data_IF_342762510477
#
_entry.id   IF_342762510477
#
_cell.length_a   1.000
_cell.length_b   1.000
_cell.length_c   1.000
_cell.angle_alpha   90.00
_cell.angle_beta   90.00
_cell.angle_gamma   90.00
#
_symmetry.space_group_name_H-M   'P 1'
#
loop_
_entity.id
_entity.type
_entity.pdbx_description
1 polymer ?
#
# COMPACT_ATOMS: atom_id res chain seq x y z
N UNK A 1 46.77 -17.84 16.27
CA UNK A 1 46.57 -17.36 15.23
C UNK A 1 45.31 -17.90 13.86
N UNK A 2 44.44 -17.18 14.14
CA UNK A 2 43.37 -17.50 13.22
C UNK A 2 43.31 -18.22 12.40
N UNK A 3 43.40 -19.42 11.49
CA UNK A 3 43.65 -20.09 10.01
C UNK A 3 42.87 -18.93 9.00
N UNK A 4 44.08 -18.72 8.07
CA UNK A 4 43.69 -17.78 6.84
C UNK A 4 42.57 -18.08 6.05
N UNK A 5 42.32 -19.62 5.81
CA UNK A 5 41.37 -20.74 5.12
C UNK A 5 40.25 -20.03 5.52
N UNK A 6 39.92 -20.03 6.68
CA UNK A 6 38.52 -20.08 8.18
C UNK A 6 38.12 -18.46 7.39
N UNK A 7 39.29 -17.12 7.57
CA UNK A 7 39.03 -16.18 7.18
C UNK A 7 38.36 -15.56 6.00
N UNK A 8 39.25 -15.93 4.99
CA UNK A 8 38.85 -15.70 3.41
C UNK A 8 37.47 -16.67 3.48
N UNK A 9 37.24 -17.45 3.79
CA UNK A 9 35.62 -18.38 4.21
C UNK A 9 34.59 -17.62 4.64
N UNK A 10 34.81 -16.99 5.54
CA UNK A 10 34.14 -15.90 6.62
C UNK A 10 33.82 -14.29 5.81
N UNK A 11 34.58 -13.58 5.08
CA UNK A 11 34.78 -13.00 4.20
C UNK A 11 33.73 -12.74 2.85
N UNK A 12 34.05 -14.04 2.14
CA UNK A 12 33.28 -14.38 1.54
C UNK A 12 31.82 -14.87 1.91
N UNK A 13 31.06 -15.20 2.55
CA UNK A 13 30.32 -15.25 3.37
C UNK A 13 29.46 -14.02 3.90
N UNK A 14 30.06 -13.06 4.15
CA UNK A 14 30.20 -11.40 4.70
C UNK A 14 29.67 -10.73 3.53
N UNK A 15 30.22 -10.85 2.30
CA UNK A 15 29.89 -10.44 1.22
C UNK A 15 28.59 -10.34 0.69
N UNK A 16 28.35 -12.21 0.25
CA UNK A 16 27.35 -12.95 -0.03
C UNK A 16 26.25 -12.58 0.93
N UNK A 17 26.14 -12.19 2.21
CA UNK A 17 24.99 -11.68 3.12
C UNK A 17 24.67 -10.36 3.04
N UNK A 18 25.92 -9.48 2.43
CA UNK A 18 25.47 -8.28 2.53
C UNK A 18 24.73 -7.93 0.67
N UNK A 19 25.22 -8.36 -0.12
CA UNK A 19 24.65 -8.56 -1.46
C UNK A 19 23.22 -8.97 -1.40
N UNK A 20 22.82 -9.84 -0.80
CA UNK A 20 21.72 -10.69 -0.56
C UNK A 20 20.66 -9.73 0.35
N UNK A 21 21.47 -9.05 1.32
CA UNK A 21 20.45 -8.26 2.12
C UNK A 21 20.01 -6.91 1.50
N UNK A 22 20.99 -6.52 0.42
CA UNK A 22 20.81 -5.39 -0.44
C UNK A 22 19.87 -5.59 -1.99
N UNK A 23 20.00 -7.01 -1.97
CA UNK A 23 18.61 -7.37 -2.99
C UNK A 23 17.25 -7.55 -2.59
N UNK A 24 17.40 -7.57 -1.04
CA UNK A 24 15.97 -8.01 -0.25
C UNK A 24 15.58 -6.25 0.45
N UNK A 25 16.14 -5.95 -0.14
CA UNK A 25 16.16 -4.11 0.29
C UNK A 25 15.22 -3.47 -0.64
N UNK A 26 16.34 -3.79 -1.58
CA UNK A 26 15.38 -3.47 -2.99
C UNK A 26 14.25 -4.22 -3.56
N UNK A 27 13.84 -5.03 -3.10
CA UNK A 27 12.43 -5.37 -2.67
C UNK A 27 11.12 -5.27 -2.41
N UNK A 28 10.12 -4.33 -2.91
CA UNK A 28 9.35 -3.82 -2.28
C UNK A 28 7.91 -4.81 -2.49
N UNK A 29 7.38 -5.50 -1.09
CA UNK A 29 6.59 -6.51 -1.00
C UNK A 29 4.81 -5.93 -0.91
N UNK A 30 5.02 -5.36 0.33
CA UNK A 30 3.52 -5.08 1.23
C UNK A 30 4.03 -3.96 2.51
N UNK A 31 3.54 -3.00 2.79
CA UNK A 31 3.62 -2.16 3.56
C UNK A 31 2.44 -1.58 4.15
N UNK A 32 2.67 -0.95 5.25
CA UNK A 32 1.31 -0.11 6.18
C UNK A 32 1.59 1.45 5.95
N UNK A 33 0.68 1.69 4.88
CA UNK A 33 1.38 3.32 4.90
C UNK A 33 -0.35 4.25 5.58
N UNK A 34 -0.11 5.55 5.59
CA UNK A 34 -1.09 6.61 5.82
C UNK A 34 -1.75 7.28 4.64
N UNK A 35 -3.21 7.41 4.35
CA UNK A 35 -3.52 8.06 3.50
C UNK A 35 -3.36 9.48 3.58
N UNK A 36 -2.55 10.42 2.68
CA UNK A 36 -2.50 11.63 2.65
C UNK A 36 -3.28 12.86 1.97
N UNK A 37 -4.16 12.08 1.06
CA UNK A 37 -4.75 12.67 -0.13
C UNK A 37 -6.02 11.98 -0.60
N UNK A 38 -6.80 11.49 -0.69
CA UNK A 38 -7.93 10.39 -1.34
C UNK A 38 -8.53 11.26 -3.04
N UNK A 39 -8.51 11.07 -3.55
CA UNK A 39 -9.16 11.55 -5.25
C UNK A 39 -10.41 10.21 -4.62
N UNK A 40 -12.00 10.38 -4.77
CA UNK A 40 -12.94 9.62 -4.92
C UNK A 40 -13.47 9.01 -6.14
N UNK A 41 -13.11 10.32 -7.28
CA UNK A 41 -13.62 10.33 -8.59
C UNK A 41 -12.83 9.05 -9.82
N UNK A 42 -11.56 9.01 -9.23
CA UNK A 42 -10.42 8.30 -10.05
C UNK A 42 -10.09 7.33 -8.71
N UNK A 43 -10.85 7.45 -8.18
CA UNK A 43 -10.52 6.18 -6.90
C UNK A 43 -8.49 6.22 -6.59
N UNK A 44 -8.01 7.29 -6.68
CA UNK A 44 -6.49 7.02 -6.55
C UNK A 44 -6.22 7.67 -5.25
N UNK A 45 -4.95 7.16 -4.81
CA UNK A 45 -4.73 8.13 -3.51
C UNK A 45 -3.11 8.57 -3.03
N UNK A 46 -2.91 9.20 -2.58
CA UNK A 46 -1.52 9.54 -2.56
C UNK A 46 -1.38 8.81 -0.52
N UNK A 47 -0.21 8.33 -0.99
CA UNK A 47 0.32 7.39 0.62
C UNK A 47 1.19 7.80 1.16
N UNK A 48 1.42 7.72 2.25
CA UNK A 48 2.94 7.34 2.88
C UNK A 48 3.15 6.79 3.97
N UNK A 49 4.16 5.74 3.75
CA UNK A 49 4.41 4.17 4.02
C UNK A 49 4.80 5.04 5.20
N UNK A 50 4.72 3.92 6.64
CA UNK A 50 4.70 4.26 7.82
C UNK A 50 6.18 3.52 8.47
N UNK A 51 6.97 2.71 7.88
CA UNK A 51 7.78 1.99 8.18
C UNK A 51 8.76 3.08 7.55
N UNK A 52 10.30 3.54 9.11
CA UNK A 52 11.08 4.22 8.87
C UNK A 52 11.96 3.37 7.63
N UNK A 53 12.67 3.80 7.33
CA UNK A 53 14.46 3.71 6.62
C UNK A 53 15.30 3.05 8.15
N UNK A 54 16.36 2.12 7.96
CA UNK A 54 17.45 2.32 9.34
C UNK A 54 17.74 3.05 9.45
N UNK A 55 18.32 4.06 8.53
CA UNK A 55 18.85 5.95 8.59
C UNK A 55 17.68 6.86 9.72
N UNK A 56 16.42 5.79 9.99
CA UNK A 56 15.18 6.61 10.62
C UNK A 56 14.80 8.21 9.46
N UNK A 57 15.07 7.54 8.01
CA UNK A 57 14.72 9.00 7.56
C UNK A 57 12.96 8.09 7.28
N UNK A 58 12.27 8.85 6.50
CA UNK A 58 10.84 9.17 6.78
C UNK A 58 10.85 8.29 4.73
N UNK A 59 9.90 7.79 4.51
CA UNK A 59 10.03 6.89 2.82
C UNK A 59 9.31 8.28 2.32
N UNK A 60 9.71 8.13 0.63
CA UNK A 60 9.27 8.98 0.02
C UNK A 60 7.61 8.84 -0.12
N UNK A 61 6.76 9.53 -0.02
CA UNK A 61 4.96 9.65 -0.17
C UNK A 61 5.22 8.90 -1.88
N UNK A 62 4.25 7.65 -1.72
CA UNK A 62 3.65 7.41 -3.52
C UNK A 62 2.23 8.36 -3.52
N UNK A 63 2.26 8.25 -4.70
CA UNK A 63 1.09 9.17 -5.70
C UNK A 63 0.29 8.48 -5.93
N UNK A 64 -0.95 8.81 -6.68
CA UNK A 64 -2.16 8.60 -7.53
C UNK A 64 -2.21 7.10 -7.31
N UNK A 65 -1.68 6.46 -6.18
CA UNK A 65 -2.13 4.95 -6.40
C UNK A 65 -3.34 4.59 -6.00
N UNK A 66 -3.89 3.28 -7.21
CA UNK A 66 -5.04 3.20 -7.14
C UNK A 66 -5.79 2.60 -5.95
N UNK A 67 -6.47 2.54 -5.52
CA UNK A 67 -7.59 1.87 -4.81
C UNK A 67 -8.41 0.68 -4.88
N UNK A 68 -8.67 -0.49 -4.21
CA UNK A 68 -9.23 -1.52 -4.97
C UNK A 68 -10.46 -1.45 -4.35
N UNK A 69 -11.20 -2.20 -5.17
CA UNK A 69 -12.91 -1.48 -5.40
C UNK A 69 -13.74 -1.82 -3.86
N UNK A 70 -12.98 -2.58 -2.76
CA UNK A 70 -13.51 -3.40 -2.20
C UNK A 70 -13.12 -2.46 -0.37
N UNK A 71 -11.95 -1.45 -0.76
CA UNK A 71 -11.83 -0.14 0.00
C UNK A 71 -12.32 0.83 0.26
N UNK A 72 -13.64 1.22 -0.81
CA UNK A 72 -14.43 2.26 -1.01
C UNK A 72 -15.87 2.16 -1.34
N UNK A 73 -15.83 0.68 -1.43
CA UNK A 73 -17.68 0.20 -2.06
C UNK A 73 -18.28 0.39 -0.81
N UNK A 74 -17.87 0.26 0.19
CA UNK A 74 -18.55 0.49 1.69
C UNK A 74 -19.32 1.61 1.60
N UNK A 75 -18.42 2.65 1.66
CA UNK A 75 -18.26 4.21 1.62
C UNK A 75 -19.75 4.69 0.68
N UNK A 76 -19.42 4.39 -0.51
CA UNK A 76 -20.25 4.68 -1.72
C UNK A 76 -21.80 3.77 -0.94
N UNK A 77 -21.95 2.83 -0.84
CA UNK A 77 -22.84 2.44 -0.35
C UNK A 77 -23.76 2.78 0.73
N UNK A 78 -23.09 3.37 1.68
CA UNK A 78 -23.32 3.92 2.89
C UNK A 78 -23.96 5.45 2.43
N UNK A 79 -22.90 5.96 1.46
CA UNK A 79 -23.27 7.43 1.19
C UNK A 79 -24.58 7.50 0.51
N UNK A 80 -25.24 6.53 -0.34
CA UNK A 80 -26.27 6.07 -1.21
C UNK A 80 -27.47 5.99 0.03
N UNK A 81 -27.09 5.59 1.15
CA UNK A 81 -28.38 5.28 2.61
C UNK A 81 -28.12 6.53 2.92
N UNK A 82 -27.48 7.05 3.71
CA UNK A 82 -27.59 8.49 4.04
C UNK A 82 -28.90 9.63 3.63
N UNK A 83 -29.71 9.75 2.90
CA UNK A 83 -30.87 10.11 2.73
C UNK A 83 -31.87 9.42 3.02
N UNK A 84 -31.91 8.13 3.93
CA UNK A 84 -32.85 7.69 4.84
C UNK A 84 -32.50 7.51 6.29
N UNK A 85 -31.27 7.55 6.65
CA UNK A 85 -30.45 7.96 7.60
C UNK A 85 -31.17 8.20 9.11
N UNK A 86 -32.48 8.95 8.77
CA UNK A 86 -33.68 9.13 10.24
C UNK A 86 -34.46 7.94 10.27
N UNK A 87 -34.79 7.07 9.08
CA UNK A 87 -35.49 5.86 9.25
C UNK A 87 -34.57 4.76 10.01
N UNK A 88 -33.40 4.80 9.23
CA UNK A 88 -32.27 3.76 9.70
C UNK A 88 -32.56 4.33 11.53
N UNK A 89 -32.02 5.72 11.77
CA UNK A 89 -31.69 5.79 13.12
C UNK A 89 -32.90 5.44 13.83
N UNK A 90 -34.01 5.42 13.61
CA UNK A 90 -35.57 5.10 14.25
C UNK A 90 -35.67 3.62 14.25
N UNK A 91 -35.39 2.59 13.72
CA UNK A 91 -35.29 1.17 13.25
C UNK A 91 -33.98 0.65 14.09
N UNK A 92 -33.03 1.79 14.93
CA UNK A 92 -31.81 1.16 15.72
C UNK A 92 -30.80 0.67 15.13
N UNK A 93 -30.40 1.55 13.05
CA UNK A 93 -29.18 0.96 12.85
C UNK A 93 -28.68 2.37 12.50
N UNK A 94 -27.48 2.31 13.26
CA UNK A 94 -26.57 3.46 13.28
C UNK A 94 -25.56 3.47 12.28
N UNK A 95 -25.60 4.59 10.95
CA UNK A 95 -24.19 4.40 10.01
C UNK A 95 -23.11 4.77 10.74
N UNK A 96 -22.05 4.33 10.00
CA UNK A 96 -20.98 4.69 10.32
C UNK A 96 -20.35 6.35 10.36
N UNK A 97 -20.03 6.90 11.28
CA UNK A 97 -19.65 8.44 11.28
C UNK A 97 -18.35 9.10 10.17
N UNK A 98 -17.85 8.10 9.79
CA UNK A 98 -16.65 8.34 8.86
C UNK A 98 -16.07 7.27 7.48
N UNK A 99 -16.26 7.59 6.60
CA UNK A 99 -15.59 7.24 5.50
C UNK A 99 -14.30 6.28 6.14
N UNK A 100 -14.31 4.66 5.45
CA UNK A 100 -13.15 3.65 5.46
C UNK A 100 -12.15 4.56 4.88
N UNK A 101 -12.00 4.99 3.77
CA UNK A 101 -11.06 5.58 2.97
C UNK A 101 -11.36 7.10 2.96
N UNK A 102 -10.37 7.52 3.80
CA UNK A 102 -10.22 9.12 4.13
C UNK A 102 -8.87 9.82 4.36
N UNK A 103 -8.56 10.51 3.87
CA UNK A 103 -7.06 11.38 4.59
C UNK A 103 -6.87 10.91 5.87
N UNK A 104 -5.87 10.35 6.09
CA UNK A 104 -5.27 9.41 7.03
C UNK A 104 -5.66 8.87 8.12
N UNK A 105 -6.46 7.57 7.15
CA UNK A 105 -6.61 6.39 7.36
C UNK A 105 -5.63 5.21 7.08
N UNK A 106 -5.50 4.18 8.26
CA UNK A 106 -3.88 3.00 7.89
C UNK A 106 -4.86 2.46 6.97
N UNK A 107 -3.50 1.98 5.69
CA UNK A 107 -3.81 1.26 4.80
C UNK A 107 -2.53 0.36 4.93
N UNK A 108 -3.27 -0.86 4.16
CA UNK A 108 -1.88 -1.95 3.41
C UNK A 108 -2.06 -1.60 2.06
N UNK A 109 -0.93 -1.14 1.56
CA UNK A 109 -0.48 -1.48 -0.18
C UNK A 109 0.41 -2.86 -0.43
N UNK A 110 0.00 -2.97 -1.33
CA UNK A 110 1.04 -4.28 -1.92
C UNK A 110 1.84 -3.63 -3.37
N UNK A 111 2.69 -3.67 -3.30
CA UNK A 111 3.02 -3.75 -4.74
C UNK A 111 3.27 -4.26 -5.56
N UNK A 112 3.26 -4.54 -7.00
CA UNK A 112 2.97 -5.28 -8.03
C UNK A 112 4.54 -5.76 -8.43
N UNK A 113 4.34 -7.02 -8.87
CA UNK A 113 5.74 -7.70 -9.51
C UNK A 113 6.08 -6.86 -10.87
N UNK A 114 4.96 -6.56 -11.61
CA UNK A 114 5.33 -6.05 -12.91
C UNK A 114 4.92 -3.69 -12.53
N UNK A 115 5.27 -3.78 -13.51
CA UNK A 115 4.40 -2.04 -14.24
C UNK A 115 3.19 -2.23 -14.64
N UNK A 116 2.86 -1.50 -14.10
CA UNK A 116 0.97 -1.36 -14.07
C UNK A 116 0.33 -0.22 -14.73
N UNK A 117 1.08 0.97 -15.27
CA UNK A 117 0.90 2.07 -15.78
C UNK A 117 -0.05 1.95 -17.05
N UNK A 118 0.20 0.93 -17.46
CA UNK A 118 -0.69 0.74 -19.03
C UNK A 118 -1.70 -0.41 -18.76
N UNK A 119 -2.24 -0.65 -17.71
CA UNK A 119 -3.12 -1.40 -17.21
C UNK A 119 -4.50 -0.74 -17.16
N UNK A 120 -5.64 -1.23 -17.62
CA UNK A 120 -7.19 -0.34 -18.16
C UNK A 120 -7.91 -1.00 -17.18
N UNK A 121 -7.49 -1.41 -15.98
CA UNK A 121 -8.67 -1.90 -15.00
C UNK A 121 -9.31 -3.34 -15.66
N UNK A 122 -9.08 -3.60 -16.58
CA UNK A 122 -10.35 -4.39 -17.15
C UNK A 122 -9.55 -5.93 -17.33
N UNK A 123 -9.76 -7.37 -17.38
CA UNK A 123 -9.58 -8.37 -17.14
C UNK A 123 -8.71 -8.72 -18.23
N UNK A 124 -8.25 -8.10 -19.23
CA UNK A 124 -7.27 -8.68 -20.75
C UNK A 124 -6.18 -8.06 -20.35
N UNK A 125 -5.16 -8.87 -21.34
CA UNK A 125 -3.76 -8.74 -20.87
C UNK A 125 -3.38 -7.56 -21.35
N UNK A 126 -2.25 -7.02 -20.91
CA UNK A 126 -1.64 -5.67 -21.12
C UNK A 126 0.06 -5.88 -21.44
N UNK A 127 1.06 -5.21 -21.59
CA UNK A 127 1.88 -4.81 -21.85
C UNK A 127 2.47 -3.79 -21.22
N UNK A 128 3.53 -4.29 -19.68
CA UNK A 128 4.12 -3.62 -19.06
C UNK A 128 5.05 -2.36 -19.96
N UNK A 129 4.75 -1.24 -19.40
CA UNK A 129 5.49 0.21 -20.10
C UNK A 129 7.10 0.23 -19.90
N UNK A 130 7.35 -0.24 -18.52
CA UNK A 130 8.77 -0.25 -18.05
C UNK A 130 9.33 -1.76 -17.72
N UNK A 131 10.66 -2.34 -17.49
CA UNK A 131 10.83 -3.35 -16.95
C UNK A 131 11.29 -3.56 -15.41
N UNK A 132 10.81 -2.45 -14.63
CA UNK A 132 10.35 -2.30 -13.11
C UNK A 132 9.73 -3.39 -12.70
N UNK A 133 10.11 -3.55 -11.16
CA UNK A 133 9.88 -4.85 -10.89
C UNK A 133 10.01 -4.42 -9.40
N UNK A 134 8.69 -4.72 -8.91
CA UNK A 134 8.28 -4.65 -7.22
C UNK A 134 8.83 -2.96 -7.14
N UNK A 135 8.31 -2.03 -7.36
CA UNK A 135 8.44 -1.10 -7.36
C UNK A 135 7.71 -0.67 -6.71
N UNK A 136 7.46 0.78 -5.63
CA UNK A 136 7.30 1.59 -5.09
C UNK A 136 5.68 2.85 -6.16
N UNK A 137 6.37 2.44 -7.36
CA UNK A 137 4.85 3.22 -7.98
C UNK A 137 3.94 2.56 -8.55
N UNK A 138 4.11 0.73 -8.53
CA UNK A 138 3.25 -0.02 -8.72
C UNK A 138 2.25 -0.47 -7.71
N UNK A 139 2.32 0.50 -6.68
CA UNK A 139 1.57 0.04 -5.46
C UNK A 139 0.20 0.28 -5.91
N UNK A 140 -0.85 -0.98 -5.16
CA UNK A 140 -2.23 -0.74 -4.71
C UNK A 140 -2.86 -0.81 -3.42
N UNK A 141 -3.76 0.04 -3.03
CA UNK A 141 -4.20 -0.02 -1.83
C UNK A 141 -4.98 -1.00 -1.73
N UNK A 142 -4.91 -2.41 -1.03
CA UNK A 142 -5.77 -3.79 -0.94
C UNK A 142 -6.61 -3.64 0.05
N UNK A 143 -6.53 -2.96 1.50
CA UNK A 143 -7.30 -2.61 2.42
C UNK A 143 -6.86 -1.50 3.57
N UNK A 144 -8.36 -1.32 3.82
CA UNK A 144 -8.60 0.14 5.07
C UNK A 144 -8.16 -0.82 6.46
N UNK A 145 -6.89 -0.59 7.20
CA UNK A 145 -7.07 -1.48 8.53
C UNK A 145 -8.08 -0.88 9.68
N UNK A 146 -8.83 0.15 9.61
CA UNK A 146 -10.08 0.96 10.16
C UNK A 146 -9.04 1.81 11.38
N UNK A 147 -9.80 2.42 11.62
CA UNK A 147 -9.23 3.57 12.82
C UNK A 147 -10.71 3.95 13.34
N UNK A 148 -10.99 4.47 15.14
CA UNK A 148 -12.13 4.51 14.92
C UNK A 148 -13.07 4.87 14.74
N UNK A 149 -13.85 3.65 13.80
CA UNK A 149 -15.24 4.21 12.49
C UNK A 149 -16.35 4.24 13.57
N UNK A 150 -16.35 3.80 14.72
CA UNK A 150 -17.92 4.14 15.57
C UNK A 150 -17.87 4.88 16.09
#
# INVERSE_FOLDING_TARGET
MANPHVAAKDAIYGAMNYLRNGIMADIECAQLARVIKYDSAQHVADIQPLAKGFDGQDSAQYLDIPVSANCYIVDEVMDRFKPGEAWLNEHGVTLPKKHLMRKGAIVITVVLDDDSTNWDGSGNAYNPDTSRKHDANDAIVVGVLGDDIF
#
